data_IF_681696282465
#
_entry.id   IF_681696282465
#
_cell.length_a   1.000
_cell.length_b   1.000
_cell.length_c   1.000
_cell.angle_alpha   90.00
_cell.angle_beta   90.00
_cell.angle_gamma   90.00
#
_symmetry.space_group_name_H-M   'P 1'
#
loop_
_entity.id
_entity.type
_entity.pdbx_description
1 polymer ?
#
# COMPACT_ATOMS: atom_id res chain seq x y z
N UNK A 1 -6.44 9.71 -1.06
CA UNK A 1 -5.96 8.25 -1.14
C UNK A 1 -6.61 6.99 -1.53
N UNK A 2 -7.87 6.85 -0.49
CA UNK A 2 -8.72 5.80 -0.94
C UNK A 2 -9.59 6.02 -1.78
N UNK A 3 -9.90 7.07 -2.43
CA UNK A 3 -10.16 7.45 -3.41
C UNK A 3 -9.45 7.45 -5.05
N UNK A 4 -8.34 7.59 -4.96
CA UNK A 4 -7.56 7.92 -5.76
C UNK A 4 -7.05 6.29 -6.42
N UNK A 5 -7.24 5.17 -5.31
CA UNK A 5 -6.67 3.77 -5.14
C UNK A 5 -7.89 3.13 -5.71
N UNK A 6 -9.26 3.32 -5.16
CA UNK A 6 -10.48 3.03 -5.74
C UNK A 6 -10.66 2.96 -7.12
N UNK A 7 -10.67 4.24 -7.95
CA UNK A 7 -10.13 4.54 -9.01
C UNK A 7 -9.35 3.98 -10.15
N UNK A 8 -8.13 3.48 -9.73
CA UNK A 8 -7.11 2.90 -10.20
C UNK A 8 -7.34 1.25 -10.18
N UNK A 9 -8.19 0.86 -9.30
CA UNK A 9 -8.38 -0.62 -9.39
C UNK A 9 -9.86 -0.85 -10.29
N UNK A 10 -10.80 0.52 -9.95
CA UNK A 10 -11.81 0.13 -11.01
C UNK A 10 -12.09 0.29 -11.97
N UNK A 11 -10.31 1.19 -12.66
CA UNK A 11 -10.15 1.27 -13.83
C UNK A 11 -9.27 -0.66 -14.45
N UNK A 12 -8.58 -0.35 -13.99
CA UNK A 12 -7.82 -2.01 -14.15
C UNK A 12 -8.82 -3.22 -14.54
N UNK A 13 -9.78 -3.38 -13.22
CA UNK A 13 -10.77 -4.36 -13.28
C UNK A 13 -11.74 -3.64 -14.56
N UNK A 14 -11.93 -2.93 -15.33
CA UNK A 14 -12.64 -2.31 -16.51
C UNK A 14 -12.26 -2.82 -17.63
N UNK A 15 -10.41 -2.57 -17.62
CA UNK A 15 -9.98 -3.05 -18.83
C UNK A 15 -9.58 -4.44 -18.68
N UNK A 16 -9.74 -5.14 -17.83
CA UNK A 16 -9.32 -6.58 -17.56
C UNK A 16 -10.53 -7.27 -17.95
N UNK A 17 -12.00 -6.67 -17.93
CA UNK A 17 -13.27 -6.95 -18.59
C UNK A 17 -13.70 -6.86 -19.55
N UNK A 18 -13.29 -5.96 -20.41
CA UNK A 18 -13.31 -5.36 -21.90
C UNK A 18 -11.98 -6.60 -22.44
N UNK A 19 -10.74 -6.92 -21.61
CA UNK A 19 -10.42 -8.00 -22.55
C UNK A 19 -10.82 -8.99 -22.52
N UNK A 20 -11.20 -9.71 -21.17
CA UNK A 20 -11.73 -10.93 -21.01
C UNK A 20 -13.21 -11.04 -22.00
N UNK A 21 -14.41 -9.96 -22.37
CA UNK A 21 -15.36 -9.73 -23.57
C UNK A 21 -14.57 -9.92 -24.60
N UNK A 22 -13.30 -10.00 -25.51
CA UNK A 22 -12.78 -9.42 -26.63
C UNK A 22 -11.89 -10.84 -26.80
N UNK A 23 -11.76 -11.71 -25.56
CA UNK A 23 -10.83 -12.61 -25.96
C UNK A 23 -11.88 -13.96 -25.86
N UNK A 24 -13.01 -14.16 -24.73
CA UNK A 24 -13.65 -15.53 -24.89
C UNK A 24 -15.17 -15.35 -24.73
N UNK A 25 -15.66 -14.07 -25.26
CA UNK A 25 -17.04 -14.31 -26.11
C UNK A 25 -17.55 -13.40 -24.83
N UNK A 26 -18.39 -13.89 -24.30
CA UNK A 26 -19.84 -14.12 -23.37
C UNK A 26 -19.77 -14.99 -21.68
N UNK A 27 -18.86 -16.04 -22.09
CA UNK A 27 -18.63 -16.97 -21.13
C UNK A 27 -17.23 -17.25 -20.78
N UNK A 28 -16.44 -18.04 -20.21
CA UNK A 28 -15.50 -18.42 -19.41
C UNK A 28 -15.35 -19.66 -18.55
N UNK A 29 -14.79 -20.47 -18.64
CA UNK A 29 -14.20 -21.43 -17.90
C UNK A 29 -13.32 -21.20 -17.05
N UNK A 30 -13.63 -20.67 -15.81
CA UNK A 30 -12.97 -20.76 -14.36
C UNK A 30 -12.14 -21.63 -13.72
N UNK A 31 -10.78 -21.31 -14.10
CA UNK A 31 -9.96 -22.70 -13.41
C UNK A 31 -9.57 -22.55 -12.08
N UNK A 32 -9.41 -23.11 -10.73
CA UNK A 32 -9.43 -22.86 -9.60
C UNK A 32 -7.94 -22.21 -9.37
N UNK A 33 -6.86 -23.24 -10.34
CA UNK A 33 -5.89 -21.96 -10.15
C UNK A 33 -5.49 -20.99 -10.51
N UNK A 34 -5.87 -20.33 -11.59
CA UNK A 34 -6.05 -19.01 -12.20
C UNK A 34 -7.06 -18.53 -11.07
N UNK A 35 -8.13 -18.32 -10.71
CA UNK A 35 -8.84 -17.84 -9.65
C UNK A 35 -8.25 -17.96 -8.20
N UNK A 36 -7.15 -18.68 -8.25
CA UNK A 36 -6.47 -18.72 -6.69
C UNK A 36 -5.28 -18.01 -7.02
N UNK A 37 -4.60 -17.99 -8.14
CA UNK A 37 -3.80 -16.90 -8.54
C UNK A 37 -4.33 -15.80 -8.67
N UNK A 38 -5.11 -15.18 -9.16
CA UNK A 38 -5.86 -13.64 -9.13
C UNK A 38 -6.21 -13.08 -7.93
N UNK A 39 -6.65 -13.84 -6.99
CA UNK A 39 -6.86 -13.56 -5.92
C UNK A 39 -5.73 -13.23 -5.00
N UNK A 40 -4.79 -14.17 -4.93
CA UNK A 40 -3.30 -13.53 -4.28
C UNK A 40 -2.84 -12.44 -4.86
N UNK A 41 -3.32 -12.15 -6.31
CA UNK A 41 -2.44 -10.71 -6.71
C UNK A 41 -3.41 -9.98 -6.60
N UNK A 42 -5.10 -9.64 -6.05
CA UNK A 42 -5.45 -8.72 -5.28
C UNK A 42 -5.17 -8.61 -4.25
N UNK A 43 -4.76 -9.52 -3.65
CA UNK A 43 -5.02 -9.82 -2.02
C UNK A 43 -3.17 -8.64 -1.72
N UNK A 44 -2.52 -9.07 -2.21
CA UNK A 44 -1.10 -8.38 -2.39
C UNK A 44 -1.21 -6.86 -2.76
N UNK A 45 -1.84 -6.99 -3.63
CA UNK A 45 -2.05 -5.40 -3.96
C UNK A 45 -3.29 -4.50 -2.76
N UNK A 46 -4.42 -5.21 -2.72
CA UNK A 46 -4.89 -4.66 -1.49
C UNK A 46 -4.02 -4.52 -0.20
N UNK A 47 -3.29 -5.85 0.32
CA UNK A 47 -2.08 -5.16 1.33
C UNK A 47 -1.14 -4.44 1.42
N UNK A 48 -0.97 -3.95 -0.15
CA UNK A 48 -0.04 -2.95 -0.28
C UNK A 48 -0.11 -1.54 0.33
N UNK A 49 -2.05 -1.58 -0.50
CA UNK A 49 -2.26 0.02 -0.39
C UNK A 49 -2.51 -0.38 1.02
N UNK A 50 -3.10 -1.21 1.90
CA UNK A 50 -3.60 -0.61 3.49
C UNK A 50 -2.68 -0.62 4.89
N UNK A 51 -1.20 -1.72 4.00
CA UNK A 51 -0.02 -1.31 4.63
C UNK A 51 1.10 0.17 4.65
N UNK A 52 0.67 0.51 3.32
CA UNK A 52 1.08 1.80 2.65
C UNK A 52 0.06 3.28 3.82
N UNK A 53 -1.09 3.05 4.00
CA UNK A 53 -2.03 3.86 5.00
C UNK A 53 -1.61 3.67 6.10
N UNK A 54 -1.56 2.31 6.90
CA UNK A 54 -0.84 2.17 8.46
C UNK A 54 -0.11 2.60 8.67
N UNK A 55 1.07 3.01 7.82
CA UNK A 55 2.38 3.32 7.50
C UNK A 55 2.38 4.68 7.98
N UNK A 56 1.58 5.22 6.85
CA UNK A 56 1.26 6.70 6.99
C UNK A 56 0.94 7.40 8.12
N UNK A 57 -0.21 6.59 8.52
CA UNK A 57 -0.95 6.84 9.36
C UNK A 57 0.28 6.81 11.34
N UNK A 58 1.15 6.54 11.13
CA UNK A 58 1.63 6.05 12.40
C UNK A 58 1.91 4.89 13.34
N UNK A 59 1.28 3.88 12.81
CA UNK A 59 0.82 2.11 13.18
C UNK A 59 1.88 1.43 12.85
N UNK A 60 3.09 1.56 13.09
CA UNK A 60 4.02 0.38 12.54
C UNK A 60 3.70 -0.78 12.98
N UNK A 61 3.43 -0.94 14.56
CA UNK A 61 3.66 -2.58 14.74
C UNK A 61 2.23 -3.38 13.95
N UNK A 62 1.08 -2.53 14.10
CA UNK A 62 0.02 -2.96 12.99
C UNK A 62 0.17 -3.19 11.63
N UNK A 63 1.27 -2.71 10.94
CA UNK A 63 1.70 -2.79 9.66
C UNK A 63 2.38 -3.92 9.42
N UNK A 64 3.48 -4.52 10.34
CA UNK A 64 4.50 -5.48 10.59
C UNK A 64 3.72 -6.62 10.75
N UNK A 65 2.46 -6.70 11.43
CA UNK A 65 1.65 -7.78 11.84
C UNK A 65 0.93 -8.21 10.49
N UNK A 66 0.46 -7.37 10.03
CA UNK A 66 -0.61 -7.10 8.94
C UNK A 66 -0.07 -7.79 7.70
N UNK A 67 1.48 -7.20 7.24
CA UNK A 67 2.13 -7.87 5.79
C UNK A 67 2.78 -9.15 6.54
N UNK A 68 3.08 -9.88 7.67
CA UNK A 68 3.31 -11.05 7.54
C UNK A 68 2.15 -12.13 7.35
N UNK A 69 0.91 -11.91 7.91
CA UNK A 69 -0.44 -12.40 7.44
C UNK A 69 -0.82 -12.74 5.83
N UNK A 70 -0.68 -11.64 5.55
CA UNK A 70 -1.08 -11.12 3.97
C UNK A 70 -0.10 -11.85 3.10
N UNK A 71 1.33 -11.68 3.02
CA UNK A 71 2.29 -12.11 2.63
C UNK A 71 2.18 -14.04 2.87
N UNK A 72 1.77 -14.49 3.80
CA UNK A 72 1.49 -15.91 4.14
C UNK A 72 0.31 -16.51 3.50
N UNK A 73 -1.10 -15.27 3.76
CA UNK A 73 -2.12 -16.14 2.92
C UNK A 73 -1.46 -15.85 1.51
N UNK A 74 -1.28 -14.87 0.80
CA UNK A 74 -0.73 -14.41 -0.80
C UNK A 74 0.18 -15.66 -1.32
N UNK A 75 1.28 -16.03 -0.53
CA UNK A 75 2.23 -17.51 -0.87
C UNK A 75 1.32 -18.66 -0.82
N UNK A 76 0.58 -18.59 0.50
CA UNK A 76 -0.15 -20.44 0.66
C UNK A 76 -1.15 -20.05 -0.93
N UNK A 77 -1.72 -19.44 -1.36
CA UNK A 77 -2.56 -19.61 -2.38
C UNK A 77 -1.59 -19.32 -3.52
N UNK A 78 -0.87 -18.85 -3.94
CA UNK A 78 -0.23 -18.95 -4.87
C UNK A 78 0.75 -20.74 -5.39
N UNK A 79 1.20 -21.07 -3.65
CA UNK A 79 1.43 -22.35 -4.00
C UNK A 79 0.48 -24.18 -4.16
N UNK A 80 -0.59 -23.27 -3.26
CA UNK A 80 -2.49 -24.56 -3.95
C UNK A 80 -1.85 -24.17 -5.58
N UNK A 81 -2.29 -22.92 -5.89
CA UNK A 81 -2.82 -23.12 -7.45
C UNK A 81 -1.43 -23.68 -8.12
N UNK A 82 -0.09 -23.79 -8.06
CA UNK A 82 0.85 -24.16 -8.63
C UNK A 82 0.37 -26.02 -8.07
N UNK A 83 0.18 -26.38 -7.29
CA UNK A 83 -0.16 -27.92 -6.80
C UNK A 83 -0.87 -28.51 -7.52
N UNK A 84 -2.29 -27.31 -7.57
CA UNK A 84 -3.53 -28.47 -8.48
C UNK A 84 -3.34 -28.39 -9.81
N UNK A 85 -2.41 -27.76 -10.10
CA UNK A 85 -2.16 -27.81 -12.02
C UNK A 85 -3.65 -27.01 -12.89
N UNK A 86 -3.40 -27.21 -14.05
CA UNK A 86 -4.57 -26.98 -15.03
C UNK A 86 -5.63 -28.18 -14.95
N UNK A 87 -6.74 -27.40 -15.48
CA UNK A 87 -8.31 -28.78 -16.03
C UNK A 87 -8.74 -28.99 -14.61
N UNK A 88 -8.61 -28.37 -13.61
CA UNK A 88 -9.66 -28.18 -12.36
C UNK A 88 -10.49 -26.80 -12.30
N UNK A 89 -11.83 -26.86 -12.80
CA UNK A 89 -12.65 -26.14 -13.14
C UNK A 89 -13.53 -25.59 -11.87
N UNK A 90 -13.16 -24.32 -11.41
CA UNK A 90 -14.37 -23.81 -10.52
C UNK A 90 -15.94 -24.25 -10.43
N UNK A 91 -15.74 -23.09 -12.27
CA UNK A 91 -16.90 -23.01 -12.48
C UNK A 91 -16.79 -22.83 -14.11
N UNK A 92 -18.04 -24.07 -14.90
CA UNK A 92 -17.78 -23.56 -16.60
C UNK A 92 -18.79 -23.06 -16.69
N UNK A 93 -18.70 -22.04 -17.89
CA UNK A 93 -19.72 -20.79 -18.65
C UNK A 93 -20.40 -20.28 -17.92
N UNK A 94 -19.20 -19.57 -16.82
CA UNK A 94 -19.26 -18.45 -16.28
C UNK A 94 -19.63 -16.94 -17.13
N UNK A 95 -21.04 -16.41 -17.05
CA UNK A 95 -21.48 -15.64 -17.63
C UNK A 95 -20.19 -13.88 -17.15
N UNK A 96 -19.57 -13.92 -18.81
CA UNK A 96 -18.83 -12.68 -18.43
C UNK A 96 -19.04 -11.28 -17.49
N UNK A 97 -20.07 -10.69 -17.61
CA UNK A 97 -21.13 -9.97 -17.02
C UNK A 97 -21.07 -10.38 -15.29
N UNK A 98 -21.18 -11.59 -14.88
CA UNK A 98 -21.00 -11.71 -13.15
C UNK A 98 -18.98 -11.44 -12.92
N UNK A 99 -18.46 -12.04 -13.85
CA UNK A 99 -16.85 -12.35 -13.32
C UNK A 99 -16.47 -10.44 -13.52
N UNK A 100 -17.27 -9.83 -14.36
CA UNK A 100 -17.10 -8.16 -14.62
C UNK A 100 -17.22 -7.66 -12.92
N UNK A 101 -18.38 -7.86 -12.56
CA UNK A 101 -19.22 -7.39 -11.64
C UNK A 101 -18.43 -7.76 -10.18
N UNK A 102 -17.85 -9.31 -10.32
CA UNK A 102 -16.86 -9.47 -9.18
C UNK A 102 -15.22 -9.01 -9.32
N UNK A 103 -15.10 -8.22 -10.85
CA UNK A 103 -13.39 -7.91 -10.61
C UNK A 103 -14.07 -5.99 -10.53
N UNK A 104 -15.19 -5.56 -10.66
CA UNK A 104 -15.23 -4.26 -10.36
C UNK A 104 -15.31 -3.92 -8.38
N UNK A 105 -15.74 -4.94 -7.94
CA UNK A 105 -16.54 -4.72 -6.96
C UNK A 105 -15.55 -4.31 -5.57
N UNK A 106 -13.92 -4.78 -5.81
CA UNK A 106 -13.28 -3.71 -5.09
C UNK A 106 -13.06 -2.55 -4.98
N UNK A 107 -12.94 -1.83 -6.03
CA UNK A 107 -12.66 -1.08 -6.61
C UNK A 107 -14.07 0.53 -6.12
N UNK A 108 -15.35 -0.16 -6.88
CA UNK A 108 -16.05 0.39 -6.25
C UNK A 108 -16.72 0.75 -4.79
N UNK A 109 -16.51 -1.06 -4.12
CA UNK A 109 -16.23 -0.73 -2.34
C UNK A 109 -15.66 0.65 -2.22
N UNK A 110 -13.91 0.29 -2.29
CA UNK A 110 -13.30 1.07 -1.89
C UNK A 110 -13.78 2.94 -2.26
N UNK A 111 -14.73 3.56 -3.54
CA UNK A 111 -14.67 4.28 -3.87
C UNK A 111 -16.10 5.23 -2.70
N UNK A 112 -17.00 3.98 -2.42
CA UNK A 112 -18.16 3.91 -1.74
C UNK A 112 -17.95 4.47 -0.56
N UNK A 113 -17.09 3.35 0.02
CA UNK A 113 -16.29 3.72 1.51
C UNK A 113 -15.34 5.58 1.85
N UNK A 114 -15.04 5.82 0.80
CA UNK A 114 -13.81 6.67 0.45
C UNK A 114 -14.56 8.21 0.68
N UNK A 115 -15.95 8.01 -0.23
CA UNK A 115 -17.20 8.80 -0.23
C UNK A 115 -17.82 9.03 1.31
N UNK A 116 -18.11 8.14 2.09
CA UNK A 116 -18.73 8.09 3.26
C UNK A 116 -17.82 7.94 4.59
N UNK A 117 -16.40 7.64 4.16
CA UNK A 117 -14.95 8.44 5.40
C UNK A 117 -15.50 9.60 6.04
N UNK A 118 -16.23 9.96 7.08
CA UNK A 118 -16.20 11.26 8.31
C UNK A 118 -15.10 11.92 7.94
N UNK A 119 -14.58 13.29 7.56
CA UNK A 119 -13.68 13.62 7.71
C UNK A 119 -13.32 13.76 9.37
N UNK A 120 -12.34 13.27 9.32
CA UNK A 120 -12.45 13.18 10.95
C UNK A 120 -11.76 14.57 11.11
N UNK A 121 -12.78 15.49 12.35
CA UNK A 121 -12.61 16.40 12.78
C UNK A 121 -11.29 16.49 13.23
N UNK A 122 -10.40 17.41 12.99
CA UNK A 122 -9.13 17.34 13.69
C UNK A 122 -9.37 17.76 15.29
N UNK A 123 -9.22 17.08 16.01
CA UNK A 123 -8.85 17.12 17.32
C UNK A 123 -9.05 18.36 17.73
N UNK A 124 -9.55 19.16 18.43
CA UNK A 124 -8.50 20.53 18.56
C UNK A 124 -8.17 20.38 20.09
N UNK A 125 -8.49 19.42 20.70
CA UNK A 125 -7.78 19.20 22.40
C UNK A 125 -7.09 17.88 22.20
N UNK A 126 -5.76 17.50 22.69
CA UNK A 126 -4.94 16.42 22.72
C UNK A 126 -4.67 16.79 24.29
N UNK A 127 -4.72 15.43 24.86
CA UNK A 127 -4.12 15.77 26.14
C UNK A 127 -2.85 15.40 26.46
N UNK A 128 -1.39 16.10 26.73
CA UNK A 128 0.03 16.09 26.42
C UNK A 128 0.69 14.21 26.48
N UNK A 129 -0.20 13.46 27.45
CA UNK A 129 0.19 11.86 27.11
C UNK A 129 -0.55 11.43 26.12
N UNK A 130 -1.49 12.33 25.17
CA UNK A 130 -1.85 11.80 24.21
C UNK A 130 -1.20 12.34 22.76
N UNK A 131 -0.67 13.65 22.63
CA UNK A 131 -0.02 14.49 22.25
C UNK A 131 1.27 13.65 22.04
N UNK A 132 2.22 13.36 22.96
CA UNK A 132 3.38 12.86 23.01
C UNK A 132 3.22 11.47 22.26
N UNK A 133 2.26 10.10 22.76
CA UNK A 133 2.15 8.99 22.21
C UNK A 133 1.92 8.96 20.48
N UNK A 134 1.14 10.48 20.17
CA UNK A 134 1.20 10.33 19.13
C UNK A 134 2.21 11.16 18.21
N UNK A 135 2.85 12.01 18.86
CA UNK A 135 4.11 12.45 18.45
C UNK A 135 5.02 11.53 18.40
N UNK A 136 5.35 10.51 19.00
CA UNK A 136 6.45 9.37 19.16
C UNK A 136 6.08 8.62 17.64
N UNK A 137 4.81 7.90 17.48
CA UNK A 137 4.36 7.19 17.27
C UNK A 137 4.33 8.07 15.32
N UNK A 138 4.65 9.12 15.05
CA UNK A 138 5.03 9.99 13.76
C UNK A 138 5.91 10.01 13.47
N UNK A 139 6.92 10.04 14.72
CA UNK A 139 8.55 10.01 14.66
C UNK A 139 8.54 8.82 14.19
N UNK A 140 8.28 7.44 14.79
CA UNK A 140 8.39 6.47 14.46
C UNK A 140 8.28 5.66 12.99
N UNK A 141 6.85 6.30 12.85
CA UNK A 141 6.61 5.82 11.66
C UNK A 141 7.13 6.49 10.30
N UNK A 142 7.90 7.92 10.38
CA UNK A 142 8.74 8.24 9.48
C UNK A 142 10.21 7.78 9.90
N UNK A 143 10.43 6.47 10.23
CA UNK A 143 11.62 5.99 10.12
C UNK A 143 12.86 7.08 10.85
N UNK A 144 11.99 7.51 11.74
CA UNK A 144 13.38 8.02 12.70
C UNK A 144 14.15 7.18 13.74
N UNK A 145 15.18 7.12 13.46
CA UNK A 145 16.07 6.13 14.50
C UNK A 145 15.72 6.46 16.75
N UNK A 146 15.74 5.70 16.83
CA UNK A 146 15.23 5.30 17.85
C UNK A 146 15.78 6.39 19.33
N UNK A 147 17.02 5.87 19.23
CA UNK A 147 17.71 7.23 19.68
C UNK A 147 17.12 8.78 19.85
N UNK A 148 17.54 8.92 18.34
CA UNK A 148 16.95 10.35 18.17
C UNK A 148 15.48 10.68 18.52
N UNK A 149 14.54 10.24 18.84
CA UNK A 149 12.80 9.49 19.11
C UNK A 149 12.95 9.71 20.76
N UNK A 150 14.22 9.06 21.35
CA UNK A 150 14.45 9.32 22.94
C UNK A 150 14.37 11.02 22.95
N UNK A 151 15.36 11.45 22.05
CA UNK A 151 16.40 13.19 22.83
C UNK A 151 15.35 14.14 22.51
N UNK A 152 14.71 13.90 21.14
CA UNK A 152 13.53 14.85 21.19
C UNK A 152 12.06 14.92 21.88
N UNK A 153 12.02 13.11 22.82
CA UNK A 153 11.00 13.35 23.69
C UNK A 153 11.31 14.00 25.09
N UNK A 154 12.81 14.03 25.46
CA UNK A 154 13.08 14.60 26.72
C UNK A 154 13.09 15.70 26.34
N UNK A 155 13.67 16.60 24.69
CA UNK A 155 13.78 17.78 24.76
C UNK A 155 12.53 18.65 25.18
N UNK A 156 11.29 17.75 24.42
CA UNK A 156 9.65 18.44 24.41
C UNK A 156 9.68 18.65 26.20
N UNK A 157 9.75 16.88 26.99
CA UNK A 157 9.44 17.21 28.10
C UNK A 157 9.59 17.99 28.89
N UNK A 158 11.02 18.16 28.90
CA UNK A 158 11.78 19.22 29.69
C UNK A 158 11.21 21.10 29.21
N UNK A 159 11.20 21.46 28.00
CA UNK A 159 10.73 22.45 26.93
C UNK A 159 9.47 23.09 28.40
N UNK A 160 8.51 21.57 27.82
CA UNK A 160 6.96 21.50 29.01
C UNK A 160 7.21 22.44 30.09
N UNK A 161 7.74 21.24 31.09
CA UNK A 161 8.67 21.94 32.49
C UNK A 161 8.71 22.72 32.99
N UNK A 162 9.33 23.57 31.93
CA UNK A 162 9.39 24.84 31.33
C UNK A 162 8.74 25.95 31.38
N UNK A 163 7.80 25.65 30.32
CA UNK A 163 6.97 26.56 29.91
C UNK A 163 5.96 26.64 30.97
N UNK A 164 5.35 25.51 31.23
CA UNK A 164 4.12 25.48 32.20
C UNK A 164 2.49 25.65 31.56
N UNK A 165 2.87 25.27 29.92
CA UNK A 165 1.78 24.93 29.42
C UNK A 165 1.22 23.62 28.46
N UNK A 166 0.50 23.12 27.84
CA UNK A 166 -0.21 22.13 27.25
C UNK A 166 1.06 21.55 25.71
N UNK A 167 1.33 20.78 25.59
CA UNK A 167 2.25 20.52 24.26
C UNK A 167 1.39 20.86 23.57
N UNK A 168 -0.07 21.21 22.80
CA UNK A 168 -0.61 21.71 22.07
C UNK A 168 -0.82 23.14 21.86
N UNK A 169 -0.51 23.94 22.67
CA UNK A 169 -0.31 24.90 22.87
C UNK A 169 1.15 25.84 22.44
N UNK A 170 2.22 25.15 22.80
CA UNK A 170 3.23 25.30 22.41
C UNK A 170 3.95 24.72 21.34
N UNK A 171 3.40 23.64 21.15
CA UNK A 171 4.07 22.86 19.98
C UNK A 171 3.18 22.81 18.56
N UNK A 172 1.89 23.33 18.83
CA UNK A 172 0.50 22.21 17.85
C UNK A 172 0.29 21.22 17.48
N UNK A 173 0.21 20.87 16.08
CA UNK A 173 -0.19 19.61 15.93
C UNK A 173 0.88 18.47 16.02
N UNK A 174 0.79 17.13 16.41
CA UNK A 174 1.75 16.68 16.84
C UNK A 174 2.31 15.55 15.34
N UNK A 175 1.95 15.52 14.83
CA UNK A 175 2.09 14.56 13.64
C UNK A 175 2.74 15.81 12.61
N UNK A 176 2.22 17.19 12.93
CA UNK A 176 3.01 18.23 12.27
C UNK A 176 4.48 18.61 12.48
N UNK A 177 4.48 18.68 13.82
CA UNK A 177 6.21 18.34 14.51
C UNK A 177 6.96 17.69 13.93
N UNK A 178 6.18 16.67 14.14
CA UNK A 178 7.12 15.01 13.70
C UNK A 178 7.52 14.88 12.25
N UNK A 179 6.80 15.44 11.75
CA UNK A 179 7.24 15.97 9.98
C UNK A 179 8.40 16.58 9.67
N UNK A 180 7.90 17.65 10.41
CA UNK A 180 9.02 18.63 9.98
C UNK A 180 10.33 18.46 10.61
N UNK A 181 10.34 18.05 11.78
CA UNK A 181 11.66 17.06 12.50
C UNK A 181 12.57 16.35 11.89
N UNK A 182 11.33 15.28 11.06
CA UNK A 182 11.63 14.12 10.33
C UNK A 182 12.19 14.36 9.22
N UNK A 183 11.85 15.40 8.61
CA UNK A 183 12.25 16.34 7.24
C UNK A 183 13.60 17.22 7.42
N UNK A 184 14.10 17.49 8.42
CA UNK A 184 15.32 17.93 8.54
C UNK A 184 16.16 17.06 8.70
N UNK A 185 15.77 15.41 9.52
CA UNK A 185 17.08 14.47 9.87
C UNK A 185 17.46 13.41 8.72
N UNK A 186 18.35 13.47 8.49
CA UNK A 186 18.88 13.00 7.09
C UNK A 186 18.98 11.56 7.16
N UNK A 187 18.85 10.86 8.24
CA UNK A 187 18.40 9.48 8.71
C UNK A 187 17.69 8.91 8.10
N UNK A 188 16.61 9.86 8.88
CA UNK A 188 14.85 9.68 8.74
C UNK A 188 14.70 9.46 6.61
N UNK A 189 15.39 10.79 5.99
CA UNK A 189 14.94 10.83 4.81
C UNK A 189 15.06 9.97 3.73
N UNK A 190 16.91 9.53 4.32
CA UNK A 190 17.06 7.95 3.57
C UNK A 190 16.75 6.92 3.78
N UNK A 191 16.37 6.40 5.00
CA UNK A 191 15.57 5.66 5.31
C UNK A 191 14.21 5.31 4.84
N UNK A 192 13.57 6.54 4.88
CA UNK A 192 12.09 6.55 3.81
C UNK A 192 12.31 6.64 2.14
N UNK A 193 13.33 7.01 1.77
CA UNK A 193 13.40 6.56 0.53
C UNK A 193 13.39 5.64 0.10
N UNK A 194 14.64 4.96 0.69
CA UNK A 194 14.74 3.76 0.29
C UNK A 194 13.62 2.98 0.27
N UNK A 195 13.05 2.58 1.91
CA UNK A 195 11.60 1.68 2.11
C UNK A 195 10.77 2.17 0.33
N UNK A 196 10.20 3.57 0.54
CA UNK A 196 9.42 3.76 -0.62
C UNK A 196 9.91 3.53 -2.75
N UNK A 197 11.19 3.94 -2.40
CA UNK A 197 11.88 3.12 -3.87
C UNK A 197 11.62 1.64 -3.62
N UNK A 198 11.97 0.74 -2.45
CA UNK A 198 12.38 -0.38 -2.64
C UNK A 198 10.57 -1.58 -2.92
N UNK A 199 10.26 -0.59 -2.04
CA UNK A 199 8.14 -1.29 -2.06
C UNK A 199 7.86 -0.59 -3.86
N UNK A 200 7.86 0.83 -3.81
CA UNK A 200 7.53 1.17 -4.97
C UNK A 200 8.42 0.22 -6.53
N UNK A 201 9.02 -0.05 -6.56
CA UNK A 201 10.13 -1.14 -7.63
C UNK A 201 9.56 -2.78 -7.50
N UNK A 202 9.49 -3.65 -6.08
CA UNK A 202 10.02 -4.72 -6.08
C UNK A 202 8.87 -4.99 -6.07
N UNK A 203 7.17 -4.54 -5.36
CA UNK A 203 6.09 -5.10 -5.64
C UNK A 203 5.79 -5.14 -6.80
N UNK A 204 5.50 -4.10 -7.84
CA UNK A 204 5.30 -4.35 -9.27
C UNK A 204 6.43 -5.60 -10.05
N UNK A 205 7.52 -5.73 -9.64
CA UNK A 205 8.38 -6.42 -10.04
C UNK A 205 8.13 -7.96 -9.68
N UNK A 206 7.57 -8.46 -9.00
CA UNK A 206 7.07 -9.43 -8.27
C UNK A 206 5.62 -10.08 -8.62
N UNK A 207 4.94 -8.60 -9.46
CA UNK A 207 3.74 -8.94 -9.80
C UNK A 207 4.09 -9.61 -10.95
N UNK A 208 4.86 -8.71 -11.87
CA UNK A 208 5.35 -8.95 -13.04
C UNK A 208 6.11 -10.61 -12.93
N UNK A 209 6.74 -10.98 -12.35
CA UNK A 209 7.69 -12.44 -12.58
C UNK A 209 6.39 -13.33 -12.27
N UNK A 210 5.69 -12.91 -11.30
CA UNK A 210 4.20 -13.87 -11.46
C UNK A 210 3.42 -14.37 -12.36
N UNK A 211 3.17 -13.17 -12.97
CA UNK A 211 2.55 -13.30 -14.37
C UNK A 211 3.21 -13.71 -15.15
N UNK A 212 4.51 -13.61 -15.40
CA UNK A 212 4.73 -13.84 -16.70
C UNK A 212 5.66 -15.60 -16.22
N UNK A 213 5.78 -16.38 -14.92
CA UNK A 213 5.45 -17.61 -14.70
C UNK A 213 4.22 -18.53 -14.89
N UNK A 214 3.09 -17.68 -14.47
CA UNK A 214 2.25 -18.37 -14.27
C UNK A 214 1.42 -18.84 -15.39
N UNK A 215 2.31 -18.02 -16.75
CA UNK A 215 1.49 -18.28 -17.77
C UNK A 215 -0.06 -18.09 -18.26
N UNK A 216 -1.02 -17.84 -17.40
CA UNK A 216 -2.40 -17.91 -16.97
C UNK A 216 -3.36 -16.84 -18.07
N UNK A 217 -2.27 -15.76 -18.98
CA UNK A 217 -3.06 -14.83 -19.36
C UNK A 217 -2.94 -15.04 -21.12
N UNK A 218 -2.28 -16.31 -21.43
CA UNK A 218 -1.80 -16.38 -22.52
C UNK A 218 -1.13 -15.21 -23.84
N UNK A 219 -1.49 -14.34 -24.78
CA UNK A 219 -1.09 -13.36 -25.40
C UNK A 219 -1.64 -12.32 -24.50
N UNK A 220 -1.87 -12.14 -23.59
CA UNK A 220 -1.74 -10.98 -22.57
C UNK A 220 -0.71 -10.98 -21.61
N UNK A 221 0.09 -11.96 -21.39
CA UNK A 221 1.09 -12.19 -20.00
C UNK A 221 2.24 -11.65 -20.56
N UNK A 222 2.52 -11.55 -21.59
CA UNK A 222 3.82 -10.40 -21.73
C UNK A 222 2.91 -8.72 -21.56
N UNK A 223 2.38 -8.29 -22.36
CA UNK A 223 1.50 -6.94 -22.80
C UNK A 223 1.46 -6.72 -21.03
N UNK A 224 0.64 -7.38 -20.02
CA UNK A 224 0.33 -6.95 -18.95
C UNK A 224 2.03 -7.27 -18.01
N UNK A 225 2.68 -8.19 -18.01
CA UNK A 225 3.91 -8.43 -17.19
C UNK A 225 4.83 -6.63 -17.77
N UNK A 226 5.19 -6.56 -19.12
CA UNK A 226 5.94 -5.20 -19.52
C UNK A 226 5.09 -4.17 -19.00
N UNK A 227 3.50 -3.92 -18.36
CA UNK A 227 3.47 -2.48 -18.02
C UNK A 227 3.63 -2.70 -16.35
N UNK A 228 3.72 -3.61 -15.70
CA UNK A 228 4.11 -3.46 -14.47
C UNK A 228 5.61 -3.58 -14.14
N UNK A 229 6.63 -4.19 -15.16
CA UNK A 229 8.17 -3.76 -15.54
C UNK A 229 8.26 -2.31 -15.48
N UNK A 230 7.59 -1.80 -16.37
CA UNK A 230 7.89 -0.41 -17.09
C UNK A 230 7.13 0.35 -15.70
N UNK A 231 6.09 0.22 -14.79
CA UNK A 231 5.72 0.74 -13.51
C UNK A 231 6.85 1.30 -12.54
N UNK A 232 7.64 -0.46 -12.80
CA UNK A 232 8.74 -0.09 -11.62
C UNK A 232 9.75 0.29 -11.81
N UNK A 233 10.12 0.64 -13.39
CA UNK A 233 11.36 1.28 -14.35
C UNK A 233 10.71 3.11 -13.44
N UNK A 234 9.60 3.42 -13.91
CA UNK A 234 9.16 4.59 -13.51
C UNK A 234 9.52 5.20 -12.08
N UNK A 235 8.79 4.18 -11.44
CA UNK A 235 8.71 4.05 -9.43
C UNK A 235 10.20 4.30 -9.18
N UNK A 236 11.19 3.67 -9.83
CA UNK A 236 12.36 3.73 -9.60
C UNK A 236 13.36 5.19 -10.12
N UNK A 237 12.83 5.51 -11.57
CA UNK A 237 13.65 6.82 -11.97
C UNK A 237 13.17 7.97 -11.23
N UNK A 238 11.71 7.90 -10.96
CA UNK A 238 11.28 9.17 -10.07
C UNK A 238 11.98 9.02 -8.80
N UNK A 239 11.97 7.92 -8.16
CA UNK A 239 12.47 7.68 -6.43
C UNK A 239 14.10 8.39 -7.14
N UNK A 240 14.74 8.12 -7.85
CA UNK A 240 16.32 8.55 -8.30
C UNK A 240 16.33 9.77 -8.29
N UNK A 241 15.31 10.63 -9.07
CA UNK A 241 15.35 11.55 -8.87
C UNK A 241 15.20 12.57 -7.25
N UNK A 242 14.17 12.24 -6.64
CA UNK A 242 14.02 12.66 -5.69
C UNK A 242 14.92 12.26 -4.43
N UNK A 243 16.24 11.67 -5.08
CA UNK A 243 17.30 11.43 -3.86
C UNK A 243 17.82 12.36 -2.64
N UNK A 244 17.50 12.17 -1.58
CA UNK A 244 17.72 13.28 -0.36
C UNK A 244 18.77 13.44 0.03
N UNK A 245 20.27 12.99 -0.76
CA UNK A 245 21.52 13.33 -0.60
C UNK A 245 21.54 14.68 -2.21
N UNK A 246 20.97 14.81 -2.91
CA UNK A 246 21.51 15.92 -3.61
C UNK A 246 20.68 17.01 -3.79
N UNK A 247 19.79 17.56 -2.81
CA UNK A 247 19.38 18.89 -2.44
C UNK A 247 20.30 19.37 -1.62
N UNK A 248 21.34 19.51 -2.59
CA UNK A 248 22.18 20.63 -2.04
C UNK A 248 22.01 22.27 -2.42
N UNK A 249 21.78 23.41 -1.58
CA UNK A 249 21.84 24.86 -1.68
C UNK A 249 20.26 24.75 -2.19
#
# INVERSE_FOLDING_TARGET
MLREIGGRLTGIGAVAVLLMVLRSGWSIDVDIAHALVAASVLLAFLGWVVLRALFVAGRPGSTISASVVIGAVVLAGIALAANLGSGHYAARDVPVPLLALAMLIPGVVLLVVSQRMPQQVLRQQWSDEQWMRRFTGGLRARLMPSGTVRDHVTEIEHALELAGTSAYTEFGHPLVLARDLAATNRVARTRRWWLLTLTGTLTPLLIAALIATSHSWGALTIPVALAFVLSAAVALGTAWSDRPWVTRR
#
